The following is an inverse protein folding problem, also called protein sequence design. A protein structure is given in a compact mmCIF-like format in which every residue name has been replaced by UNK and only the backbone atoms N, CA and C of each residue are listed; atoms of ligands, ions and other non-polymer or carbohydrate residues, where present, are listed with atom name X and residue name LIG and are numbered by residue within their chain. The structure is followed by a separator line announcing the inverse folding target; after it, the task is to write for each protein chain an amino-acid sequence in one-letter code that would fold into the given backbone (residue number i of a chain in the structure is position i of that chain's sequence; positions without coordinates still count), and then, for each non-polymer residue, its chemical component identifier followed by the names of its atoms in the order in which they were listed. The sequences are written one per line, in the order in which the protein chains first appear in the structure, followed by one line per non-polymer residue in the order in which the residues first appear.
data_IF_905822408042
#
_entry.id   IF_905822408042
#
_cell.length_a   1.000
_cell.length_b   1.000
_cell.length_c   1.000
_cell.angle_alpha   90.00
_cell.angle_beta   90.00
_cell.angle_gamma   90.00
#
_symmetry.space_group_name_H-M   'P 1'
#
loop_
_entity.id
_entity.type
_entity.pdbx_description
1 polymer ?
#
# COMPACT_ATOMS: atom_id res chain seq x y z
N UNK A 1 -13.51 2.90 31.61
CA UNK A 1 -12.54 2.67 30.32
C UNK A 1 -11.56 3.98 30.10
N UNK A 2 -12.05 5.09 30.16
CA UNK A 2 -11.42 6.70 30.00
C UNK A 2 -9.85 6.50 30.76
N UNK A 3 -10.05 6.05 32.21
CA UNK A 3 -9.39 5.95 32.90
C UNK A 3 -8.26 5.16 32.95
N UNK A 4 -7.87 4.07 32.17
CA UNK A 4 -7.12 2.99 31.52
C UNK A 4 -6.40 3.53 30.86
N UNK A 5 -7.20 4.39 29.61
CA UNK A 5 -6.45 4.89 28.14
C UNK A 5 -5.51 5.88 28.21
N UNK A 6 -6.56 7.03 29.43
CA UNK A 6 -5.15 8.25 29.99
C UNK A 6 -4.14 7.81 30.51
N UNK A 7 -4.04 7.02 31.53
CA UNK A 7 -3.02 5.65 32.31
C UNK A 7 -1.63 5.25 31.21
N UNK A 8 -2.21 4.74 30.25
CA UNK A 8 -1.55 4.12 29.20
C UNK A 8 -0.92 5.49 28.26
N UNK A 9 -1.29 6.21 28.15
CA UNK A 9 -0.71 7.45 27.22
C UNK A 9 0.17 8.12 27.96
N UNK A 10 -0.13 8.25 29.31
CA UNK A 10 0.36 8.84 30.21
C UNK A 10 1.99 7.82 30.41
N UNK A 11 1.94 6.82 30.83
CA UNK A 11 2.66 5.41 31.26
C UNK A 11 3.85 5.58 29.31
N UNK A 12 3.20 5.93 28.43
CA UNK A 12 3.76 5.55 27.53
C UNK A 12 5.01 6.76 27.24
N UNK A 13 3.90 8.01 27.59
CA UNK A 13 5.05 9.46 27.05
C UNK A 13 6.25 9.53 28.32
N UNK A 14 5.64 8.64 29.80
CA UNK A 14 7.06 8.95 30.48
C UNK A 14 8.36 7.77 30.21
N UNK A 15 7.71 6.57 29.32
CA UNK A 15 8.76 5.55 28.85
C UNK A 15 9.72 6.52 27.73
N UNK A 16 8.93 6.88 27.09
CA UNK A 16 9.66 8.17 25.85
C UNK A 16 10.63 8.85 26.49
N UNK A 17 9.77 10.25 27.58
CA UNK A 17 10.57 10.89 27.83
C UNK A 17 11.93 10.17 29.02
N UNK A 18 11.60 9.20 29.59
CA UNK A 18 12.98 8.18 29.88
C UNK A 18 14.00 7.98 29.12
N UNK A 19 13.47 7.33 28.16
CA UNK A 19 14.02 7.11 26.62
C UNK A 19 15.15 8.20 26.24
N UNK A 20 14.52 9.67 26.36
CA UNK A 20 14.69 10.48 25.65
C UNK A 20 15.92 11.25 26.68
N UNK A 21 16.09 10.98 27.85
CA UNK A 21 16.43 11.66 28.77
C UNK A 21 17.82 10.39 29.22
N UNK A 22 17.72 9.32 29.41
CA UNK A 22 18.61 8.72 29.37
C UNK A 22 19.45 8.77 28.38
N UNK A 23 18.81 8.84 26.80
CA UNK A 23 19.79 9.17 25.74
C UNK A 23 20.48 10.54 26.04
N UNK A 24 19.59 11.57 26.37
CA UNK A 24 20.24 12.71 26.64
C UNK A 24 21.81 12.80 27.70
N UNK A 25 21.42 12.17 29.11
CA UNK A 25 22.33 11.57 30.06
C UNK A 25 23.48 11.04 29.35
N UNK A 26 23.41 10.14 28.76
CA UNK A 26 24.60 9.19 28.03
C UNK A 26 24.85 10.26 26.83
N UNK A 27 23.99 10.92 26.41
CA UNK A 27 24.53 12.13 25.70
C UNK A 27 26.05 12.96 26.09
N UNK A 28 25.69 13.27 27.43
CA UNK A 28 26.33 14.30 28.15
C UNK A 28 27.63 13.81 28.36
N UNK A 29 27.81 12.39 28.72
CA UNK A 29 29.06 12.01 29.14
C UNK A 29 29.80 11.15 27.88
N UNK A 30 29.89 11.06 26.89
CA UNK A 30 29.92 10.21 26.34
C UNK A 30 30.45 11.08 24.86
N UNK A 31 30.23 11.86 24.53
CA UNK A 31 30.27 12.44 22.80
C UNK A 31 31.24 13.98 23.11
N UNK A 32 32.18 13.19 23.11
CA UNK A 32 33.36 14.19 21.68
C UNK A 32 33.87 13.31 20.37
N UNK A 33 32.62 12.38 20.55
CA UNK A 33 33.14 11.48 19.38
C UNK A 33 31.41 11.58 19.09
N UNK A 34 31.75 11.54 17.22
CA UNK A 34 30.87 11.25 16.04
C UNK A 34 29.85 10.95 16.49
N UNK A 35 28.47 11.55 16.94
CA UNK A 35 27.00 10.96 16.79
C UNK A 35 26.66 10.38 15.73
N UNK A 36 26.52 9.51 15.31
CA UNK A 36 26.11 8.41 14.52
C UNK A 36 24.66 6.93 15.36
N UNK A 37 24.44 7.25 16.09
CA UNK A 37 23.57 6.32 17.11
C UNK A 37 22.19 6.92 16.96
N UNK A 38 21.85 8.67 16.78
CA UNK A 38 20.73 9.22 17.00
C UNK A 38 19.82 8.79 15.95
N UNK A 39 19.63 8.06 14.98
CA UNK A 39 18.17 7.33 14.49
C UNK A 39 17.91 6.20 15.66
N UNK A 40 18.31 5.67 16.43
CA UNK A 40 17.79 4.44 17.26
C UNK A 40 16.45 5.59 18.32
N UNK A 41 16.57 6.72 18.25
CA UNK A 41 15.83 7.08 19.43
C UNK A 41 14.14 7.16 18.03
N UNK A 42 14.44 7.21 16.71
CA UNK A 42 13.33 7.27 16.36
C UNK A 42 12.76 5.64 15.79
N UNK A 43 13.83 5.01 15.53
CA UNK A 43 13.98 3.35 15.40
C UNK A 43 12.92 2.87 17.13
N UNK A 44 13.51 2.99 18.16
CA UNK A 44 12.67 3.25 19.37
C UNK A 44 11.25 3.81 19.49
N UNK A 45 10.82 4.51 19.23
CA UNK A 45 9.37 5.39 18.84
C UNK A 45 8.64 4.69 18.20
N UNK A 46 8.94 4.11 16.63
CA UNK A 46 8.18 3.60 16.14
C UNK A 46 7.99 2.21 15.98
N UNK A 47 9.22 1.19 17.02
CA UNK A 47 8.56 0.21 17.52
C UNK A 47 8.03 -0.06 18.55
N UNK A 48 8.11 1.30 19.48
CA UNK A 48 6.81 1.69 20.79
C UNK A 48 5.59 1.92 20.13
N UNK A 49 5.03 2.32 18.83
CA UNK A 49 3.94 2.75 18.16
C UNK A 49 3.45 1.07 17.97
N UNK A 50 4.39 0.33 17.54
CA UNK A 50 4.08 -1.05 16.56
C UNK A 50 3.89 -2.12 17.70
N UNK A 51 4.47 -1.93 19.07
CA UNK A 51 4.00 -3.34 20.03
C UNK A 51 2.98 -2.60 20.66
N UNK A 52 2.79 -1.52 20.81
CA UNK A 52 1.15 -1.39 21.63
C UNK A 52 0.11 -1.66 21.29
N UNK A 53 -0.01 -1.98 20.01
CA UNK A 53 -1.35 -2.63 18.96
C UNK A 53 -1.42 -4.43 19.54
N UNK A 54 0.04 -4.67 20.01
CA UNK A 54 0.30 -5.99 19.18
C UNK A 54 0.17 -6.35 21.28
N UNK A 55 0.64 -5.42 22.69
CA UNK A 55 0.55 -5.65 23.59
C UNK A 55 -0.87 -5.69 24.26
N UNK A 56 -1.72 -4.76 23.87
CA UNK A 56 -3.31 -3.89 23.60
C UNK A 56 -4.08 -5.07 22.78
N UNK A 57 -4.19 -5.89 22.59
CA UNK A 57 -4.73 -6.97 21.49
C UNK A 57 -6.36 -6.56 21.63
N UNK A 58 -6.76 -6.50 23.45
CA UNK A 58 -8.31 -5.86 23.23
C UNK A 58 -8.48 -5.03 23.19
N UNK A 59 -7.96 -4.00 22.89
CA UNK A 59 -8.15 -2.42 23.01
C UNK A 59 -8.03 -1.86 20.91
N UNK A 60 -9.99 -2.48 20.91
CA UNK A 60 -9.87 -2.07 19.22
C UNK A 60 -9.42 -0.89 18.70
N UNK A 61 -9.29 0.07 19.63
CA UNK A 61 -8.50 1.70 18.75
C UNK A 61 -7.22 1.60 18.39
N UNK A 62 -6.87 0.95 19.09
CA UNK A 62 -4.81 0.67 19.34
C UNK A 62 -4.69 1.13 17.88
N UNK A 63 -5.09 -0.10 16.81
CA UNK A 63 -4.64 -0.15 15.27
C UNK A 63 -4.33 0.57 14.60
N UNK A 64 -4.51 2.24 14.98
CA UNK A 64 -4.72 3.09 14.40
C UNK A 64 -3.35 3.64 14.50
N UNK A 65 -2.33 2.98 15.75
CA UNK A 65 -1.29 3.29 15.86
C UNK A 65 -0.24 2.62 14.49
N UNK A 66 -0.59 1.89 13.98
CA UNK A 66 0.56 1.35 12.80
C UNK A 66 0.38 2.28 11.75
N UNK A 67 -0.52 3.34 11.79
CA UNK A 67 -0.45 4.32 10.10
C UNK A 67 1.21 5.14 10.75
N UNK A 68 1.59 5.64 11.87
CA UNK A 68 2.45 6.33 11.94
C UNK A 68 4.04 5.86 12.35
N UNK A 69 3.21 4.22 13.20
CA UNK A 69 4.47 3.69 13.86
C UNK A 69 5.46 3.19 12.29
N UNK A 70 4.75 2.58 11.81
CA UNK A 70 5.63 2.00 10.55
C UNK A 70 6.31 2.69 9.76
N UNK A 71 6.18 4.14 8.78
CA UNK A 71 6.92 5.18 8.52
C UNK A 71 7.94 5.21 9.44
N UNK A 72 7.46 5.86 11.03
CA UNK A 72 8.42 6.29 11.59
C UNK A 72 9.34 5.10 11.84
N UNK A 73 9.28 3.75 11.79
CA UNK A 73 10.11 2.68 12.29
C UNK A 73 10.80 2.65 10.96
N UNK A 74 10.57 2.84 9.29
CA UNK A 74 11.14 2.54 8.61
C UNK A 74 12.25 3.71 8.21
N UNK A 75 11.70 4.99 8.30
CA UNK A 75 12.47 6.36 8.56
C UNK A 75 13.73 6.16 9.27
N UNK A 76 13.63 5.39 10.83
CA UNK A 76 14.03 5.26 12.02
C UNK A 76 15.56 3.97 11.02
N UNK A 77 14.77 3.06 10.41
CA UNK A 77 15.97 1.92 9.90
C UNK A 77 16.52 2.45 9.03
N UNK A 78 15.93 3.75 7.72
CA UNK A 78 16.94 4.11 6.87
C UNK A 78 18.06 5.03 7.33
N UNK A 79 17.21 5.93 7.95
CA UNK A 79 18.53 6.84 8.98
C UNK A 79 19.40 6.27 9.43
N UNK A 80 19.29 5.24 10.24
CA UNK A 80 19.85 4.60 11.10
C UNK A 80 21.38 3.59 10.66
N UNK A 81 20.66 2.91 8.59
CA UNK A 81 21.31 2.48 7.28
C UNK A 81 22.52 3.88 7.01
N UNK A 82 21.87 4.74 7.09
CA UNK A 82 22.43 5.92 6.49
C UNK A 82 23.56 6.58 7.26
N UNK A 83 23.79 6.12 8.45
CA UNK A 83 24.42 7.14 9.41
C UNK A 83 25.50 6.23 9.78
N UNK A 84 25.10 4.41 9.56
CA UNK A 84 26.29 4.02 9.84
C UNK A 84 27.27 3.83 8.21
N UNK A 85 26.69 3.54 7.33
CA UNK A 85 27.38 3.60 6.08
C UNK A 85 28.09 4.94 5.69
N UNK A 86 27.46 6.45 6.16
CA UNK A 86 27.87 7.52 6.04
C UNK A 86 27.11 7.79 4.07
N UNK A 87 26.38 7.01 4.10
CA UNK A 87 25.58 7.18 2.55
C UNK A 87 24.54 7.44 2.64
N UNK A 88 24.15 9.28 2.88
CA UNK A 88 22.73 10.12 2.54
C UNK A 88 22.64 9.90 1.18
N UNK A 89 22.79 9.63 0.41
CA UNK A 89 22.34 9.20 -0.87
C UNK A 89 21.25 8.03 -0.95
N UNK A 90 21.67 7.19 -0.35
CA UNK A 90 20.74 6.01 0.15
C UNK A 90 19.18 6.99 0.18
N UNK A 91 18.79 8.10 1.19
CA UNK A 91 17.70 8.86 1.45
C UNK A 91 16.96 8.91 -0.06
N UNK A 92 17.77 9.85 -0.80
CA UNK A 92 17.34 10.15 -1.97
C UNK A 92 16.76 8.63 -3.18
N UNK A 93 17.23 7.71 -2.97
CA UNK A 93 16.97 5.94 -3.55
C UNK A 93 16.00 5.79 -3.07
N UNK A 94 15.90 5.65 -1.52
CA UNK A 94 14.94 4.94 -1.06
C UNK A 94 13.60 5.69 0.09
N UNK A 95 13.55 6.96 -0.06
CA UNK A 95 12.47 7.38 0.56
C UNK A 95 10.98 6.58 -0.01
N UNK A 96 10.98 6.25 -1.49
CA UNK A 96 9.60 5.20 -1.68
C UNK A 96 9.09 4.42 -0.49
N UNK A 97 10.19 3.91 0.03
CA UNK A 97 10.01 2.89 1.00
C UNK A 97 9.03 3.41 2.27
N UNK A 98 9.03 4.92 2.28
CA UNK A 98 8.06 5.77 3.55
C UNK A 98 7.06 5.70 3.03
N UNK A 99 6.36 5.56 1.65
CA UNK A 99 5.13 5.68 0.78
C UNK A 99 4.47 3.98 0.81
N UNK A 100 5.42 2.98 0.95
CA UNK A 100 5.31 1.68 0.83
C UNK A 100 4.56 1.36 2.75
N UNK A 101 5.74 1.88 3.17
CA UNK A 101 5.15 2.06 4.72
C UNK A 101 4.12 2.50 5.20
N UNK A 102 3.81 3.24 4.74
CA UNK A 102 2.54 4.00 4.93
C UNK A 102 1.10 3.46 4.40
N UNK A 103 0.87 2.94 3.48
CA UNK A 103 0.48 1.49 2.73
C UNK A 103 -0.01 0.51 3.65
N UNK A 104 1.43 -0.33 4.32
CA UNK A 104 1.53 -1.26 5.36
C UNK A 104 0.90 -0.84 6.69
N UNK A 105 0.61 0.33 7.20
CA UNK A 105 -0.06 1.11 7.91
C UNK A 105 -0.92 1.25 7.95
N UNK A 106 -1.63 1.57 6.82
CA UNK A 106 -3.37 1.22 6.71
C UNK A 106 -3.46 -0.10 6.84
N UNK A 107 -2.78 -0.68 6.02
CA UNK A 107 -3.18 -2.11 5.68
C UNK A 107 -3.39 -3.56 7.14
N UNK A 108 -2.51 -2.78 8.53
CA UNK A 108 -2.23 -3.49 9.74
C UNK A 108 -3.19 -2.97 10.13
N UNK A 109 -3.44 -1.54 10.08
CA UNK A 109 -4.69 -0.76 10.28
C UNK A 109 -5.96 -1.53 10.26
N UNK A 110 -6.30 -1.78 9.43
CA UNK A 110 -7.44 -2.22 8.71
C UNK A 110 -7.92 -3.69 9.47
N UNK A 111 -6.50 -4.35 9.32
CA UNK A 111 -7.10 -5.68 9.75
C UNK A 111 -7.13 -5.50 11.55
N UNK A 112 -6.37 -4.86 12.39
CA UNK A 112 -6.41 -4.80 13.91
C UNK A 112 -7.70 -4.09 13.76
N UNK A 113 -8.54 -2.75 13.21
CA UNK A 113 -9.45 -2.53 13.65
C UNK A 113 -11.08 -3.34 13.20
N UNK A 114 -10.55 -4.14 11.89
CA UNK A 114 -11.93 -4.94 11.52
C UNK A 114 -12.36 -3.98 10.64
N UNK A 115 -12.05 -2.28 10.14
CA UNK A 115 -12.67 -1.78 9.01
C UNK A 115 -12.05 -1.52 7.54
N UNK A 116 -13.34 -2.58 6.95
CA UNK A 116 -13.12 -2.52 5.97
C UNK A 116 -11.99 -1.55 4.71
N UNK A 117 -13.09 -0.44 5.00
CA UNK A 117 -12.73 0.71 4.34
C UNK A 117 -11.33 1.47 4.23
N UNK A 118 -10.40 0.82 5.17
CA UNK A 118 -9.30 1.28 5.38
C UNK A 118 -8.65 0.13 4.33
N UNK A 119 -8.58 -0.70 3.51
CA UNK A 119 -8.31 -1.37 2.71
C UNK A 119 -7.78 -0.39 1.50
N UNK A 120 -8.66 0.21 1.02
CA UNK A 120 -8.60 0.85 -0.08
C UNK A 120 -7.61 2.14 -0.47
N UNK A 121 -7.48 2.61 0.58
CA UNK A 121 -6.40 3.58 1.39
C UNK A 121 -4.67 2.76 1.42
N UNK A 122 -4.75 1.62 2.00
CA UNK A 122 -3.93 0.84 2.09
C UNK A 122 -3.33 0.68 0.80
N UNK A 123 -4.38 -0.35 -0.35
CA UNK A 123 -4.01 -0.47 -1.35
C UNK A 123 -3.11 0.46 -2.33
N UNK A 124 -4.44 1.46 -2.18
CA UNK A 124 -3.80 3.06 -3.49
C UNK A 124 -2.05 3.34 -3.02
N UNK A 125 -1.96 3.68 -1.57
CA UNK A 125 -0.84 4.08 -1.45
C UNK A 125 0.22 3.27 -1.40
N UNK A 126 0.30 1.70 -0.90
CA UNK A 126 0.92 0.80 -1.37
C UNK A 126 1.34 0.49 -2.73
N UNK A 127 0.58 0.41 -3.72
CA UNK A 127 0.48 0.42 -5.26
C UNK A 127 1.35 1.72 -5.42
N UNK A 128 0.96 3.27 -5.55
CA UNK A 128 1.99 3.85 -5.47
C UNK A 128 3.15 3.91 -5.20
N UNK A 129 3.60 3.68 -3.68
CA UNK A 129 4.72 3.44 -3.78
C UNK A 129 5.53 2.59 -4.20
N UNK A 130 4.92 1.36 -4.28
CA UNK A 130 6.07 0.65 -5.13
C UNK A 130 6.13 0.98 -6.51
N UNK A 131 5.11 1.99 -7.29
CA UNK A 131 5.73 2.30 -8.73
C UNK A 131 6.71 3.54 -8.30
N UNK A 132 6.49 4.38 -6.99
CA UNK A 132 7.79 5.35 -6.72
C UNK A 132 9.08 4.75 -6.59
N UNK A 133 8.73 3.47 -6.09
CA UNK A 133 10.42 2.26 -5.71
C UNK A 133 10.82 2.30 -6.94
N UNK A 134 10.27 1.55 -7.73
CA UNK A 134 10.21 1.42 -9.52
C UNK A 134 11.32 2.39 -10.23
N UNK A 135 10.27 3.63 -9.79
CA UNK A 135 10.67 5.15 -10.22
C UNK A 135 12.33 5.30 -9.76
N UNK A 136 12.64 5.34 -8.79
CA UNK A 136 13.91 5.81 -7.97
C UNK A 136 14.74 4.85 -7.91
N UNK A 137 14.29 3.51 -8.87
CA UNK A 137 15.50 3.06 -8.46
C UNK A 137 16.10 2.17 -10.34
N UNK A 138 15.10 2.47 -10.76
CA UNK A 138 15.70 2.52 -12.20
C UNK A 138 15.74 4.00 -13.35
N UNK A 139 15.75 4.74 -12.23
CA UNK A 139 15.59 6.66 -12.78
C UNK A 139 14.81 6.98 -14.26
N UNK A 140 13.82 5.63 -14.81
CA UNK A 140 13.22 6.13 -15.42
C UNK A 140 11.75 7.30 -14.59
N UNK A 141 11.78 8.47 -14.20
CA UNK A 141 10.79 8.82 -14.31
C UNK A 141 9.67 9.20 -15.10
N UNK A 142 10.35 9.29 -16.26
CA UNK A 142 8.90 9.01 -17.79
C UNK A 142 8.11 8.01 -17.72
N UNK A 143 8.64 7.04 -17.52
CA UNK A 143 7.36 5.80 -16.68
C UNK A 143 6.37 6.65 -15.81
N UNK A 144 6.41 7.28 -15.08
CA UNK A 144 5.54 8.21 -14.07
C UNK A 144 4.36 8.19 -14.69
N UNK A 145 4.12 8.99 -15.76
CA UNK A 145 3.07 9.44 -16.51
C UNK A 145 2.12 7.94 -16.63
N UNK A 146 2.73 6.39 -17.17
CA UNK A 146 1.74 5.40 -17.33
C UNK A 146 1.28 4.42 -16.05
N UNK A 147 2.91 4.74 -15.01
CA UNK A 147 1.99 4.32 -13.89
C UNK A 147 1.14 4.97 -13.17
N UNK A 148 0.91 6.22 -13.50
CA UNK A 148 -0.45 6.41 -12.87
C UNK A 148 -1.52 5.87 -13.38
N UNK A 149 -2.17 5.12 -14.01
CA UNK A 149 -3.22 4.01 -14.15
C UNK A 149 -2.60 2.98 -13.08
N UNK A 150 -2.19 3.12 -12.31
CA UNK A 150 -2.15 1.75 -11.06
C UNK A 150 -2.68 2.37 -10.27
N UNK A 151 -3.05 3.50 -9.82
CA UNK A 151 -4.05 3.70 -8.66
C UNK A 151 -5.16 3.98 -9.77
N UNK A 152 -6.02 3.45 -10.80
CA UNK A 152 -7.49 3.31 -10.31
C UNK A 152 -7.39 1.50 -10.51
N UNK A 153 -6.16 0.58 -11.06
CA UNK A 153 -5.64 -0.73 -10.83
C UNK A 153 -5.86 -0.90 -9.31
N UNK A 154 -5.06 0.31 -8.54
CA UNK A 154 -5.39 -0.24 -6.69
C UNK A 154 -6.51 -0.52 -6.30
N UNK A 155 -7.65 0.43 -6.91
CA UNK A 155 -8.86 0.34 -6.39
C UNK A 155 -9.63 -0.48 -6.33
N UNK A 156 -9.98 -1.27 -7.94
CA UNK A 156 -10.24 -2.09 -8.63
C UNK A 156 -10.21 -3.49 -7.84
N UNK A 157 -8.67 -3.85 -7.41
CA UNK A 157 -8.27 -4.99 -6.90
C UNK A 157 -8.95 -5.14 -5.61
N UNK A 158 -8.88 -4.49 -4.76
CA UNK A 158 -9.80 -4.75 -3.17
C UNK A 158 -11.09 -4.75 -3.15
N UNK A 159 -11.86 -3.82 -4.36
CA UNK A 159 -12.82 -4.14 -4.78
C UNK A 159 -13.47 -5.95 -5.14
N UNK A 160 -12.67 -6.43 -6.57
CA UNK A 160 -12.81 -7.21 -6.98
C UNK A 160 -12.65 -8.37 -5.60
N UNK A 161 -11.47 -8.26 -5.06
CA UNK A 161 -11.37 -9.13 -3.70
C UNK A 161 -12.54 -9.35 -2.62
N UNK A 162 -12.73 -8.36 -2.28
CA UNK A 162 -13.98 -8.23 -1.55
C UNK A 162 -15.63 -8.78 -2.41
N UNK A 163 -15.73 -8.47 -3.50
CA UNK A 163 -16.84 -9.20 -4.73
C UNK A 163 -16.52 -10.59 -4.33
N UNK A 164 -15.57 -10.98 -4.72
CA UNK A 164 -15.29 -12.20 -4.55
C UNK A 164 -15.42 -13.21 -3.53
N UNK A 165 -14.95 -12.57 -1.97
CA UNK A 165 -14.76 -13.14 -0.78
C UNK A 165 -16.39 -13.18 -0.68
N UNK A 166 -17.65 -12.06 -0.73
CA UNK A 166 -18.14 -12.03 -0.05
C UNK A 166 -19.53 -12.21 -1.27
N UNK A 167 -19.42 -12.58 -2.33
CA UNK A 167 -20.18 -13.09 -3.40
C UNK A 167 -21.52 -11.87 -3.81
N UNK A 168 -20.63 -10.87 -3.66
CA UNK A 168 -21.80 -9.25 -3.91
C UNK A 168 -21.55 -9.20 -5.28
N UNK A 169 -22.61 -9.56 -6.57
CA UNK A 169 -22.12 -9.43 -7.74
C UNK A 169 -21.91 -7.98 -8.87
N UNK A 170 -22.38 -6.90 -7.64
CA UNK A 170 -22.31 -5.94 -8.01
C UNK A 170 -21.31 -5.10 -7.78
N UNK A 171 -20.83 -5.32 -6.67
CA UNK A 171 -19.16 -5.32 -6.32
C UNK A 171 -18.03 -5.70 -6.95
N UNK A 172 -18.15 -7.29 -7.18
CA UNK A 172 -17.26 -7.56 -8.26
C UNK A 172 -17.34 -7.39 -9.72
N UNK A 173 -18.38 -6.78 -10.07
CA UNK A 173 -18.46 -6.53 -11.71
C UNK A 173 -17.89 -4.97 -11.19
N UNK A 174 -17.96 -3.81 -10.53
CA UNK A 174 -17.34 -2.78 -10.26
C UNK A 174 -16.01 -3.11 -10.57
N UNK A 175 -15.18 -3.69 -9.16
CA UNK A 175 -14.17 -3.80 -9.45
C UNK A 175 -13.56 -4.94 -10.24
N UNK A 176 -14.49 -5.44 -11.02
CA UNK A 176 -13.95 -6.00 -12.69
C UNK A 176 -13.94 -4.64 -13.97
N UNK A 177 -14.82 -4.14 -14.14
CA UNK A 177 -14.78 -2.95 -14.90
C UNK A 177 -13.75 -1.96 -14.71
N UNK A 178 -13.29 -1.77 -13.19
CA UNK A 178 -12.67 -0.62 -12.98
C UNK A 178 -11.11 -1.28 -13.51
N UNK A 179 -10.46 -2.33 -13.02
CA UNK A 179 -9.48 -3.07 -13.18
C UNK A 179 -9.28 -3.05 -14.53
N UNK A 180 -10.51 -3.85 -15.58
CA UNK A 180 -10.30 -3.50 -16.74
C UNK A 180 -9.78 -2.33 -17.53
N UNK A 181 -10.53 -1.03 -17.09
CA UNK A 181 -10.55 0.43 -17.67
C UNK A 181 -9.25 0.61 -17.14
N UNK A 182 -8.56 0.35 -16.24
CA UNK A 182 -7.26 0.19 -15.96
C UNK A 182 -5.92 -0.02 -16.85
N UNK A 183 -6.38 -1.38 -16.88
CA UNK A 183 -5.43 -2.23 -17.92
C UNK A 183 -5.53 -1.36 -19.29
N UNK A 184 -6.39 -1.33 -19.97
CA UNK A 184 -6.69 -0.55 -21.10
C UNK A 184 -6.08 0.84 -21.27
N UNK A 185 -5.94 1.43 -20.47
CA UNK A 185 -5.51 2.79 -20.12
C UNK A 185 -3.72 2.66 -20.09
N UNK A 186 -3.40 1.85 -19.02
CA UNK A 186 -1.70 1.44 -19.06
C UNK A 186 -1.01 0.65 -20.47
N UNK A 187 -2.18 -0.05 -21.10
CA UNK A 187 -2.00 -0.46 -22.40
C UNK A 187 -1.38 0.33 -23.55
N UNK A 188 -2.44 1.37 -23.68
CA UNK A 188 -2.81 2.42 -24.62
C UNK A 188 -1.27 3.78 -24.30
N UNK A 189 -1.32 4.02 -22.67
CA UNK A 189 -0.25 5.20 -22.73
C UNK A 189 0.92 4.28 -22.80
N UNK A 190 1.54 3.01 -22.44
CA UNK A 190 2.71 2.20 -22.31
C UNK A 190 2.93 2.34 -24.10
N UNK A 191 2.29 2.22 -24.95
CA UNK A 191 2.34 2.30 -26.42
C UNK A 191 3.00 3.61 -26.65
N UNK A 192 2.11 4.64 -26.37
CA UNK A 192 2.65 6.05 -26.54
C UNK A 192 4.12 6.21 -25.82
N UNK A 193 4.34 5.40 -24.74
CA UNK A 193 6.11 5.79 -24.53
C UNK A 193 6.99 4.83 -24.82
N UNK A 194 6.51 3.50 -25.37
CA UNK A 194 7.24 2.68 -25.97
C UNK A 194 7.62 2.95 -27.76
N UNK A 195 7.09 3.97 -28.03
CA UNK A 195 7.27 4.49 -29.39
C UNK A 195 8.45 4.67 -30.17
N UNK A 196 9.51 4.54 -29.44
CA UNK A 196 11.38 4.69 -29.71
C UNK A 196 11.40 3.25 -30.80
N UNK A 197 11.04 2.25 -30.36
CA UNK A 197 10.80 0.91 -31.39
C UNK A 197 9.49 0.61 -32.23
N UNK A 198 9.54 -0.12 -32.74
CA UNK A 198 8.84 -1.11 -33.99
C UNK A 198 7.52 -2.00 -33.02
N UNK A 199 8.41 -2.83 -32.37
CA UNK A 199 7.79 -4.19 -31.20
C UNK A 199 6.75 -2.75 -30.38
N UNK A 200 7.17 -1.50 -29.77
CA UNK A 200 6.65 -0.88 -29.48
C UNK A 200 5.36 -0.60 -29.59
N UNK A 201 5.17 0.03 -30.88
CA UNK A 201 3.80 0.47 -31.88
C UNK A 201 2.44 -0.24 -31.94
N UNK A 202 3.38 -2.17 -31.67
CA UNK A 202 2.26 -2.92 -31.78
C UNK A 202 1.30 -3.42 -31.08
N UNK A 203 2.54 -3.81 -29.75
CA UNK A 203 2.28 -4.19 -28.82
C UNK A 203 0.41 -3.79 -28.06
N UNK A 204 0.66 -2.31 -27.77
CA UNK A 204 -0.67 -1.84 -27.03
C UNK A 204 -2.07 -1.94 -28.50
N UNK A 205 -1.89 -1.89 -29.47
CA UNK A 205 -2.89 -1.97 -30.20
C UNK A 205 -3.44 -3.52 -30.42
N UNK A 206 -2.62 -4.23 -30.11
CA UNK A 206 -3.01 -6.45 -29.72
C UNK A 206 -3.07 -6.23 -28.86
N UNK A 207 -2.63 -5.93 -27.82
CA UNK A 207 -3.07 -5.71 -26.20
C UNK A 207 -4.98 -5.23 -25.84
N UNK A 208 -4.77 -4.34 -26.62
CA UNK A 208 -6.48 -3.66 -26.57
C UNK A 208 -7.40 -4.21 -27.52
N UNK A 209 -6.98 -5.19 -28.68
CA UNK A 209 -8.18 -6.27 -29.41
C UNK A 209 -7.93 -7.80 -28.55
N UNK A 210 -6.92 -8.01 -28.18
CA UNK A 210 -6.82 -9.01 -27.27
C UNK A 210 -8.03 -8.89 -25.89
N UNK A 211 -7.66 -7.68 -25.08
CA UNK A 211 -8.62 -7.73 -23.77
C UNK A 211 -9.78 -7.33 -24.39
N UNK A 212 -10.23 -6.54 -25.23
CA UNK A 212 -11.60 -6.51 -25.69
C UNK A 212 -12.42 -7.48 -26.48
N UNK A 213 -11.70 -8.32 -27.47
CA UNK A 213 -11.76 -10.09 -27.64
C UNK A 213 -12.30 -10.43 -26.35
N UNK A 214 -11.47 -10.83 -25.39
CA UNK A 214 -11.82 -11.82 -24.31
C UNK A 214 -12.99 -11.01 -23.71
N UNK A 215 -13.31 -9.69 -23.54
CA UNK A 215 -14.62 -8.99 -22.77
C UNK A 215 -15.54 -9.50 -24.01
N UNK A 216 -15.44 -9.35 -24.77
CA UNK A 216 -16.69 -9.93 -26.03
C UNK A 216 -17.02 -11.06 -25.45
N UNK A 217 -16.40 -12.33 -25.87
CA UNK A 217 -16.26 -13.53 -25.33
C UNK A 217 -17.01 -13.99 -24.30
N UNK A 218 -16.75 -13.31 -23.12
CA UNK A 218 -17.18 -13.40 -22.09
C UNK A 218 -18.32 -13.05 -21.56
N UNK A 219 -18.65 -11.66 -22.51
CA UNK A 219 -19.83 -11.05 -22.31
C UNK A 219 -21.03 -12.41 -23.15
N UNK A 220 -20.48 -12.93 -24.52
CA UNK A 220 -21.65 -13.08 -24.85
C UNK A 220 -21.67 -14.78 -24.21
N UNK A 221 -20.87 -15.53 -24.33
CA UNK A 221 -20.89 -16.61 -23.38
C UNK A 221 -21.45 -16.42 -22.33
N UNK A 222 -21.69 -15.63 -21.26
CA UNK A 222 -22.68 -15.16 -20.36
C UNK A 222 -24.50 -15.13 -20.96
N UNK A 223 -25.04 -14.43 -22.18
CA UNK A 223 -26.10 -14.66 -22.45
C UNK A 223 -26.55 -16.06 -22.93
N UNK A 224 -26.06 -17.14 -23.47
CA UNK A 224 -26.01 -18.05 -24.20
C UNK A 224 -26.85 -18.87 -22.83
N UNK A 225 -26.35 -19.45 -21.78
CA UNK A 225 -26.31 -19.48 -20.77
C UNK A 225 -27.68 -19.29 -19.50
N UNK A 226 -28.14 -17.83 -19.61
CA UNK A 226 -28.98 -17.55 -19.46
C UNK A 226 -30.39 -17.99 -19.84
N UNK A 227 -30.45 -17.77 -21.66
CA UNK A 227 -31.22 -18.29 -22.42
C UNK A 227 -31.82 -19.51 -22.02
N UNK A 228 -31.22 -20.66 -22.10
CA UNK A 228 -31.27 -22.15 -22.12
C UNK A 228 -32.25 -22.08 -20.94
N UNK A 229 -31.69 -21.32 -19.51
CA UNK A 229 -32.58 -21.86 -18.19
C UNK A 229 -34.39 -21.34 -18.04
N UNK A 230 -34.10 -20.40 -18.87
CA UNK A 230 -35.61 -19.92 -18.97
C UNK A 230 -35.89 -20.93 -19.80
N UNK A 231 -35.61 -21.22 -20.78
CA UNK A 231 -36.79 -22.24 -21.60
C UNK A 231 -37.25 -23.46 -20.78
N UNK A 232 -35.86 -24.24 -20.28
CA UNK A 232 -36.16 -25.47 -19.17
C UNK A 232 -37.11 -25.27 -18.27
N UNK A 233 -37.48 -23.69 -17.56
CA UNK A 233 -38.53 -23.74 -16.52
C UNK A 233 -40.15 -23.29 -17.30
N UNK A 234 -39.98 -22.56 -18.30
CA UNK A 234 -41.21 -23.29 -19.06
C UNK A 234 -41.98 -24.38 -20.02
N UNK A 235 -41.18 -25.47 -19.90
CA UNK A 235 -41.34 -26.18 -20.20
C UNK A 235 -41.50 -27.90 -19.67
N UNK A 236 -41.24 -27.41 -18.02
CA UNK A 236 -41.57 -28.01 -16.96
C UNK A 236 -43.13 -27.32 -16.08
N UNK A 237 -43.66 -26.66 -16.43
CA UNK A 237 -44.50 -25.95 -16.11
C UNK A 237 -45.85 -26.31 -17.00
#
# INVERSE_FOLDING_TARGET
MQKQASLLFGLTLIVLGVLALAGNLYMQNVLDSDFRAWPLFVVGAGLLFCIAPILFRHVRGLGGLYIPGIPVLVTGGLLYAASIGNHWELWGQWWPLEVIALGLGFLLAAIFLQVIWLIIPAFVVGFTGLALLFCALTGQWEAWAVLWTIVPLSVGLPLLIIGLLKRLDGVRLAGLILSGIAGVLFAALSTLLASAGWAGRLAGPVIIIILGGVMLVSALAKRTNGSVETQTKQQNA
#
